data_IF_672047869761
#
_entry.id   IF_672047869761
#
_cell.length_a   1.000
_cell.length_b   1.000
_cell.length_c   1.000
_cell.angle_alpha   90.00
_cell.angle_beta   90.00
_cell.angle_gamma   90.00
#
_symmetry.space_group_name_H-M   'P 1'
#
loop_
_entity.id
_entity.type
_entity.pdbx_description
1 polymer ?
#
# COMPACT_ATOMS: atom_id res chain seq x y z
N UNK A 1 -21.43 -9.81 -3.70
CA UNK A 1 -19.84 -8.91 -4.28
C UNK A 1 -19.95 -8.69 -5.17
N UNK A 2 -20.75 -9.13 -6.10
CA UNK A 2 -20.93 -8.58 -8.09
C UNK A 2 -21.35 -6.86 -8.47
N UNK A 3 -22.40 -6.47 -7.11
CA UNK A 3 -22.44 -5.15 -6.76
C UNK A 3 -21.72 -3.80 -7.23
N UNK A 4 -20.79 -4.06 -6.74
CA UNK A 4 -20.17 -2.84 -6.11
C UNK A 4 -18.80 -2.88 -7.59
N UNK A 5 -18.76 -1.33 -8.04
CA UNK A 5 -18.07 -1.34 -9.21
C UNK A 5 -16.09 -1.52 -9.07
N UNK A 6 -14.98 -1.94 -9.79
CA UNK A 6 -14.14 -2.28 -8.86
C UNK A 6 -13.24 -1.18 -8.78
N UNK A 7 -13.46 -0.12 -9.33
CA UNK A 7 -12.93 0.88 -8.84
C UNK A 7 -13.24 1.70 -6.74
N UNK A 8 -14.24 1.30 -6.40
CA UNK A 8 -14.44 0.76 -5.17
C UNK A 8 -14.05 -0.51 -4.68
N UNK A 9 -13.77 -1.24 -4.83
CA UNK A 9 -12.77 -2.27 -4.62
C UNK A 9 -11.52 -2.30 -4.05
N UNK A 10 -10.99 -1.50 -5.39
CA UNK A 10 -9.63 -1.13 -4.87
C UNK A 10 -9.22 0.10 -4.15
N UNK A 11 -10.29 1.17 -4.58
CA UNK A 11 -10.16 1.86 -3.18
C UNK A 11 -10.00 1.79 -1.42
N UNK A 12 -11.20 0.50 -1.23
CA UNK A 12 -11.32 -0.02 -0.32
C UNK A 12 -9.84 -1.10 0.25
N UNK A 13 -9.08 -1.16 -0.95
CA UNK A 13 -8.26 -2.40 -0.11
C UNK A 13 -6.87 -1.39 -0.36
N UNK A 14 -6.94 -0.27 -1.00
CA UNK A 14 -5.93 1.22 -0.69
C UNK A 14 -5.86 1.76 0.40
N UNK A 15 -7.03 1.69 0.78
CA UNK A 15 -7.27 2.52 2.10
C UNK A 15 -6.85 1.35 3.52
N UNK A 16 -7.16 0.52 3.11
CA UNK A 16 -6.92 -0.77 4.07
C UNK A 16 -5.19 -0.84 4.62
N UNK A 17 -4.25 -0.92 3.05
CA UNK A 17 -3.05 -0.94 2.81
C UNK A 17 -2.62 0.58 3.47
N UNK A 18 -2.96 1.91 3.70
CA UNK A 18 -2.39 3.22 4.23
C UNK A 18 -2.79 2.69 5.50
N UNK A 19 -3.63 2.28 6.29
CA UNK A 19 -4.01 2.09 7.68
C UNK A 19 -3.09 1.37 8.18
N UNK A 20 -2.57 0.30 7.49
CA UNK A 20 -1.69 -0.63 7.78
C UNK A 20 0.20 -0.29 7.87
N UNK A 21 0.37 0.36 6.51
CA UNK A 21 1.75 0.64 6.66
C UNK A 21 2.26 1.99 6.71
N UNK A 22 1.26 3.05 6.79
CA UNK A 22 1.80 4.17 7.23
C UNK A 22 2.53 4.36 8.59
N UNK A 23 1.60 3.77 9.82
CA UNK A 23 2.31 3.94 11.05
C UNK A 23 3.66 3.40 11.62
N UNK A 24 3.91 2.48 9.96
CA UNK A 24 5.69 2.13 10.02
C UNK A 24 6.43 3.42 9.89
N UNK A 25 6.19 3.44 8.71
CA UNK A 25 7.11 4.80 8.38
C UNK A 25 7.05 5.81 9.30
N UNK A 26 5.78 6.09 9.74
CA UNK A 26 5.90 7.21 10.80
C UNK A 26 6.79 6.87 12.21
N UNK A 27 6.69 5.71 12.43
CA UNK A 27 7.61 5.34 13.26
C UNK A 27 9.34 5.33 13.08
N UNK A 28 9.51 4.73 11.74
CA UNK A 28 10.53 4.93 11.31
C UNK A 28 11.36 6.26 11.33
N UNK A 29 10.40 6.90 10.65
CA UNK A 29 10.62 8.95 10.57
C UNK A 29 11.01 9.83 12.12
N UNK A 30 10.07 8.97 12.72
CA UNK A 30 10.14 9.13 14.49
C UNK A 30 11.45 9.17 14.99
N UNK A 31 11.75 7.59 15.26
CA UNK A 31 12.97 7.36 15.40
C UNK A 31 14.12 8.43 14.24
N UNK A 32 14.43 8.17 13.34
CA UNK A 32 15.06 8.82 12.82
C UNK A 32 15.60 10.17 13.39
N UNK A 33 14.17 11.31 13.62
CA UNK A 33 13.89 12.36 13.78
C UNK A 33 15.01 12.61 15.65
N UNK A 34 14.33 11.29 16.56
CA UNK A 34 14.71 11.22 17.64
C UNK A 34 16.44 11.12 17.68
N UNK A 35 16.88 10.27 16.69
CA UNK A 35 18.59 10.19 16.70
C UNK A 35 19.23 11.53 16.18
N UNK A 36 18.38 12.42 15.47
CA UNK A 36 19.08 13.84 15.05
C UNK A 36 19.19 14.58 15.67
N UNK A 37 17.95 14.78 16.91
CA UNK A 37 17.44 16.05 17.44
C UNK A 37 17.72 15.85 19.42
N UNK A 38 17.59 14.26 19.59
CA UNK A 38 16.81 14.02 21.15
C UNK A 38 18.41 13.22 21.55
N UNK A 39 19.44 12.80 20.73
CA UNK A 39 20.74 11.78 21.49
C UNK A 39 20.18 10.55 21.39
N UNK A 40 18.95 9.99 21.04
CA UNK A 40 18.76 8.43 20.96
C UNK A 40 20.10 8.03 19.92
N UNK A 41 19.86 6.91 19.46
CA UNK A 41 20.98 5.92 19.08
C UNK A 41 20.00 4.81 18.44
N UNK A 42 19.19 4.41 17.49
CA UNK A 42 18.37 3.39 16.67
C UNK A 42 18.91 3.13 15.84
N UNK A 43 19.38 3.97 14.95
CA UNK A 43 20.44 4.12 13.89
C UNK A 43 21.93 3.84 13.85
N UNK A 44 22.53 4.82 15.00
CA UNK A 44 24.15 4.58 15.12
C UNK A 44 24.39 3.83 15.84
N UNK A 45 25.44 3.50 14.66
CA UNK A 45 26.77 2.26 15.14
C UNK A 45 27.51 2.14 16.19
N UNK A 46 27.98 3.78 16.42
CA UNK A 46 28.73 3.84 17.22
C UNK A 46 28.32 3.76 18.75
N UNK A 47 26.75 3.65 18.62
CA UNK A 47 26.10 3.95 20.04
C UNK A 47 25.38 2.34 20.08
N UNK A 48 25.61 1.47 19.08
CA UNK A 48 24.60 0.03 18.92
C UNK A 48 23.29 0.41 18.29
N UNK A 49 23.36 0.95 17.71
CA UNK A 49 21.91 1.37 16.90
C UNK A 49 22.59 0.60 15.35
N UNK A 50 21.71 0.18 14.67
CA UNK A 50 21.19 -0.56 13.32
C UNK A 50 20.66 -0.47 12.17
N UNK A 51 21.73 0.55 11.32
CA UNK A 51 21.40 1.35 10.28
C UNK A 51 20.17 0.44 9.45
N UNK A 52 20.14 -1.10 8.98
CA UNK A 52 19.71 -1.86 8.99
C UNK A 52 18.06 -2.01 8.96
N UNK A 53 17.59 -1.44 10.19
CA UNK A 53 16.16 -1.54 10.84
C UNK A 53 15.49 -0.33 9.99
N UNK A 54 16.19 1.09 10.04
CA UNK A 54 16.04 2.08 9.07
C UNK A 54 15.01 1.23 7.30
N UNK A 55 16.24 0.30 6.81
CA UNK A 55 15.89 -0.59 5.62
C UNK A 55 14.40 -1.21 5.87
N UNK A 56 14.58 -1.85 7.04
CA UNK A 56 13.30 -3.38 7.02
C UNK A 56 11.73 -2.41 7.49
N UNK A 57 12.39 -1.05 7.92
CA UNK A 57 11.02 -0.51 7.95
C UNK A 57 10.56 0.49 7.29
N UNK A 58 11.86 1.26 6.32
CA UNK A 58 11.12 2.15 4.83
C UNK A 58 10.64 1.22 4.02
N UNK A 59 11.05 -0.60 3.70
CA UNK A 59 10.61 -1.35 2.72
C UNK A 59 9.33 -1.79 3.50
N UNK A 60 9.23 -2.25 4.62
CA UNK A 60 7.60 -2.49 4.95
C UNK A 60 6.57 -1.29 4.62
N UNK A 61 6.70 -0.20 4.22
CA UNK A 61 6.39 1.03 4.07
C UNK A 61 6.25 0.69 1.97
N UNK A 62 7.21 0.65 2.11
CA UNK A 62 7.84 1.39 0.52
C UNK A 62 7.32 0.25 -0.73
N UNK A 63 7.37 -1.11 -0.21
CA UNK A 63 6.00 -2.12 -1.02
C UNK A 63 5.18 -1.63 -0.96
N UNK A 64 4.04 -1.84 0.06
CA UNK A 64 3.05 -1.83 -0.03
C UNK A 64 2.58 -0.35 -0.55
N UNK A 65 3.26 0.99 -0.38
CA UNK A 65 3.51 2.03 -1.14
C UNK A 65 2.94 1.80 -2.92
N UNK A 66 3.83 1.24 -3.88
CA UNK A 66 3.66 1.20 -4.94
C UNK A 66 2.33 0.69 -5.40
N UNK A 67 1.86 -0.80 -4.34
CA UNK A 67 0.59 -1.00 -4.78
C UNK A 67 -0.71 -0.29 -3.94
N UNK A 68 -0.68 1.00 -3.40
CA UNK A 68 -1.42 1.87 -3.31
C UNK A 68 -1.62 2.72 -4.31
N UNK A 69 -0.18 2.95 -4.93
CA UNK A 69 -0.53 3.72 -6.82
C UNK A 69 -1.07 3.02 -7.48
N UNK A 70 -1.21 1.74 -7.34
CA UNK A 70 -1.20 1.21 -8.92
C UNK A 70 -2.56 0.61 -8.76
N UNK A 71 -3.27 0.26 -7.41
CA UNK A 71 -4.63 -0.11 -6.75
C UNK A 71 -5.97 0.62 -8.13
N UNK A 72 -5.60 1.73 -7.40
CA UNK A 72 -7.01 2.80 -8.04
C UNK A 72 -6.84 2.67 -9.15
N UNK A 73 -5.04 2.79 -10.36
CA UNK A 73 -5.20 2.63 -11.27
C UNK A 73 -6.09 1.36 -11.97
N UNK A 74 -6.18 0.32 -11.76
CA UNK A 74 -6.70 -1.14 -12.34
C UNK A 74 -8.27 -0.33 -11.66
N UNK A 75 -8.90 -0.09 -10.91
CA UNK A 75 -10.13 0.01 -10.94
C UNK A 75 -10.53 1.52 -11.93
N UNK A 76 -9.55 2.54 -11.84
CA UNK A 76 -10.06 3.69 -13.19
C UNK A 76 -9.95 2.96 -14.84
N UNK A 77 -9.21 2.09 -14.79
CA UNK A 77 -9.07 1.13 -16.37
C UNK A 77 -10.20 0.33 -16.14
N UNK A 78 -10.94 -0.28 -15.18
CA UNK A 78 -11.91 -1.19 -14.81
C UNK A 78 -12.70 -0.58 -15.78
N UNK A 79 -12.98 0.75 -14.68
CA UNK A 79 -14.30 1.48 -15.07
C UNK A 79 -14.09 2.40 -16.94
N UNK A 80 -13.26 2.28 -16.95
CA UNK A 80 -13.21 3.33 -18.78
C UNK A 80 -13.13 2.40 -19.45
N UNK A 81 -12.85 0.88 -19.39
CA UNK A 81 -13.06 -0.25 -20.11
C UNK A 81 -14.74 -0.94 -20.42
N UNK A 82 -15.39 -0.57 -19.04
CA UNK A 82 -16.71 -0.42 -19.17
C UNK A 82 -17.56 0.10 -20.01
N UNK A 83 -17.52 1.93 -19.80
CA UNK A 83 -17.98 2.69 -20.43
C UNK A 83 -17.75 2.62 -22.08
N UNK A 84 -16.36 2.13 -22.23
CA UNK A 84 -15.66 2.62 -23.75
C UNK A 84 -16.41 1.26 -24.33
N UNK A 85 -16.68 0.15 -23.92
CA UNK A 85 -17.37 -1.44 -24.49
C UNK A 85 -18.57 -0.94 -24.60
N UNK A 86 -19.50 -0.22 -23.96
CA UNK A 86 -20.75 -0.43 -23.70
C UNK A 86 -21.32 -1.56 -23.30
N UNK A 87 -20.42 -2.31 -22.28
CA UNK A 87 -21.24 -3.69 -21.45
C UNK A 87 -21.97 -3.43 -20.03
N UNK A 88 -22.51 -4.36 -19.95
CA UNK A 88 -23.42 -4.02 -18.60
C UNK A 88 -22.23 -4.22 -17.75
N UNK A 89 -21.25 -5.56 -17.58
CA UNK A 89 -20.31 -6.00 -16.63
C UNK A 89 -19.58 -6.25 -17.19
N UNK A 90 -18.02 -6.00 -16.45
CA UNK A 90 -16.79 -6.69 -16.44
C UNK A 90 -16.96 -8.27 -16.48
N UNK A 91 -15.91 -9.05 -17.54
CA UNK A 91 -15.59 -9.99 -17.66
C UNK A 91 -14.32 -10.28 -16.42
N UNK A 92 -15.29 -11.58 -15.79
CA UNK A 92 -14.56 -12.25 -14.25
C UNK A 92 -14.20 -10.89 -13.59
N UNK A 93 -15.12 -10.37 -13.06
CA UNK A 93 -15.10 -9.28 -11.98
C UNK A 93 -15.23 -10.07 -10.71
N UNK A 94 -15.25 -10.86 -10.35
CA UNK A 94 -15.30 -12.00 -9.18
C UNK A 94 -13.93 -12.48 -9.16
N UNK A 95 -12.92 -12.75 -10.36
CA UNK A 95 -11.70 -13.08 -10.37
C UNK A 95 -11.04 -11.73 -10.45
N UNK A 96 -11.55 -11.27 -10.56
CA UNK A 96 -10.40 -9.84 -10.58
C UNK A 96 -10.46 -9.17 -9.00
N UNK A 97 -11.37 -9.25 -8.65
CA UNK A 97 -11.63 -9.13 -6.75
C UNK A 97 -10.65 -9.54 -6.52
N UNK A 98 -10.79 -10.92 -6.73
CA UNK A 98 -9.88 -11.92 -5.30
C UNK A 98 -8.61 -11.93 -6.32
N UNK A 99 -7.97 -11.57 -6.95
CA UNK A 99 -6.61 -10.80 -7.42
C UNK A 99 -6.32 -9.55 -7.11
N UNK A 100 -7.13 -8.97 -6.89
CA UNK A 100 -6.91 -7.25 -6.38
C UNK A 100 -6.42 -7.37 -4.84
N UNK A 101 -6.79 -8.65 -4.06
CA UNK A 101 -6.89 -8.79 -2.37
C UNK A 101 -5.83 -9.76 -1.97
N UNK A 102 -5.85 -11.03 -3.57
CA UNK A 102 -4.68 -11.06 -3.14
C UNK A 102 -3.09 -10.73 -3.31
N UNK A 103 -3.08 -9.06 -4.46
CA UNK A 103 -1.93 -8.66 -4.23
C UNK A 103 -2.13 -7.21 -3.20
N UNK A 104 -3.21 -7.08 -2.81
CA UNK A 104 -2.64 -6.01 -1.15
C UNK A 104 -2.89 -7.08 -0.27
N UNK A 105 -2.44 -8.55 -0.12
CA UNK A 105 -2.50 -9.46 1.24
C UNK A 105 -1.02 -9.79 0.81
N UNK A 106 -0.50 -10.21 -0.66
CA UNK A 106 1.12 -10.79 -0.67
C UNK A 106 1.98 -9.20 -0.76
N UNK A 107 1.46 -8.24 -1.01
CA UNK A 107 1.79 -6.63 -1.15
C UNK A 107 2.80 -6.34 0.16
#
# INVERSE_FOLDING_TARGET
>A
LDQMSMFIWTTYLTSLLLVLSVPVLAGSLLFLLLDRNFNTSFYDVKKGGNPLLYQHLFWFFGHPEVYIIILPGFGIISEAVLFLTDKDRLFGQASMTYASIWIALLG
#
